data_IF_108963766193
#
_entry.id   IF_108963766193
#
_cell.length_a   1.000
_cell.length_b   1.000
_cell.length_c   1.000
_cell.angle_alpha   90.00
_cell.angle_beta   90.00
_cell.angle_gamma   90.00
#
_symmetry.space_group_name_H-M   'P 1'
#
loop_
_entity.id
_entity.type
_entity.pdbx_description
1 polymer ?
#
# COMPACT_ATOMS: atom_id res chain seq x y z
N UNK A 1 63.83 -64.46 5.80
CA UNK A 1 62.62 -64.39 5.27
C UNK A 1 62.73 -62.52 5.18
N UNK A 2 62.38 -61.80 3.64
CA UNK A 2 62.33 -60.48 3.50
C UNK A 2 61.39 -60.57 3.03
N UNK A 3 60.36 -59.77 3.78
CA UNK A 3 58.76 -59.21 3.18
C UNK A 3 59.22 -58.26 2.20
N UNK A 4 59.37 -58.34 1.22
CA UNK A 4 59.07 -56.48 0.09
C UNK A 4 57.75 -56.05 0.23
N UNK A 5 57.78 -54.85 1.26
CA UNK A 5 56.33 -54.13 1.03
C UNK A 5 55.77 -53.28 -0.58
N UNK A 6 55.55 -53.84 -1.35
CA UNK A 6 54.91 -53.39 -2.52
C UNK A 6 54.17 -52.14 -1.92
N UNK A 7 54.95 -51.13 -2.48
CA UNK A 7 54.01 -49.71 -2.10
C UNK A 7 53.61 -49.59 -3.50
N UNK A 8 51.63 -49.88 -3.51
CA UNK A 8 51.27 -49.48 -4.71
C UNK A 8 50.72 -48.05 -4.52
N UNK A 9 51.72 -46.97 -5.21
CA UNK A 9 51.33 -45.60 -5.08
C UNK A 9 50.04 -45.83 -6.06
N UNK A 10 48.87 -45.30 -5.28
CA UNK A 10 47.56 -45.24 -6.18
C UNK A 10 47.38 -44.04 -6.57
N UNK A 11 47.73 -43.85 -7.63
CA UNK A 11 47.33 -42.53 -8.43
C UNK A 11 46.19 -42.15 -8.96
N UNK A 12 45.74 -41.56 -7.73
CA UNK A 12 44.04 -40.81 -7.87
C UNK A 12 44.38 -40.17 -8.68
N UNK A 13 43.51 -41.01 -10.03
CA UNK A 13 42.87 -39.88 -11.07
C UNK A 13 42.10 -38.75 -10.86
N UNK A 14 42.97 -37.86 -10.37
CA UNK A 14 42.19 -36.62 -10.44
C UNK A 14 40.77 -36.67 -11.36
N UNK A 15 40.07 -36.71 -11.26
CA UNK A 15 38.27 -36.60 -12.55
C UNK A 15 38.71 -35.20 -12.46
N UNK A 16 39.57 -34.80 -13.20
CA UNK A 16 38.81 -33.18 -13.61
C UNK A 16 37.71 -33.14 -14.11
N UNK A 17 36.60 -33.35 -13.00
CA UNK A 17 34.99 -32.98 -13.22
C UNK A 17 35.19 -31.13 -13.50
N UNK A 18 35.34 -31.05 -14.55
CA UNK A 18 34.94 -29.94 -14.98
C UNK A 18 33.72 -29.23 -14.49
N UNK A 19 33.33 -28.71 -12.92
CA UNK A 19 32.81 -27.87 -12.39
C UNK A 19 31.72 -27.19 -13.58
N UNK A 20 30.83 -27.65 -14.58
CA UNK A 20 30.04 -26.58 -15.18
C UNK A 20 29.12 -26.51 -14.33
N UNK A 21 29.65 -25.24 -13.60
CA UNK A 21 28.48 -24.77 -12.78
C UNK A 21 27.46 -23.79 -13.40
N UNK A 22 26.76 -24.24 -12.90
CA UNK A 22 25.42 -23.35 -13.29
C UNK A 22 25.68 -21.78 -13.42
N UNK A 23 24.43 -20.74 -14.16
CA UNK A 23 24.63 -20.15 -14.13
C UNK A 23 24.64 -19.18 -12.81
N UNK A 24 24.88 -18.15 -12.19
CA UNK A 24 24.59 -17.62 -11.09
C UNK A 24 22.35 -17.17 -10.85
N UNK A 25 22.06 -17.25 -10.29
CA UNK A 25 20.44 -16.34 -9.83
C UNK A 25 21.09 -15.02 -10.25
N UNK A 26 19.86 -14.41 -11.22
CA UNK A 26 19.99 -12.96 -11.20
C UNK A 26 18.99 -12.12 -9.75
N UNK A 27 19.73 -11.10 -9.70
CA UNK A 27 18.95 -10.45 -8.40
C UNK A 27 18.30 -9.05 -9.15
N UNK A 28 17.16 -8.27 -8.53
CA UNK A 28 16.37 -7.34 -9.08
C UNK A 28 16.93 -6.16 -9.21
N UNK A 29 18.53 -6.03 -8.70
CA UNK A 29 19.44 -4.49 -8.87
C UNK A 29 20.01 -5.14 -10.13
N UNK A 30 19.92 -5.95 -10.97
CA UNK A 30 20.33 -6.02 -12.24
C UNK A 30 19.29 -5.30 -13.10
N UNK A 31 18.17 -5.29 -12.82
CA UNK A 31 17.58 -4.69 -13.82
C UNK A 31 16.50 -3.57 -13.55
N UNK A 32 16.29 -2.14 -14.15
CA UNK A 32 15.61 -1.29 -14.53
C UNK A 32 14.16 -1.35 -15.27
N UNK A 33 13.05 -1.08 -15.04
CA UNK A 33 11.53 -1.39 -15.34
C UNK A 33 11.12 0.28 -15.80
N UNK A 34 10.75 1.11 -17.04
CA UNK A 34 10.43 2.20 -17.59
C UNK A 34 9.12 2.11 -18.63
N UNK A 35 8.03 2.73 -18.12
CA UNK A 35 7.57 3.17 -17.05
C UNK A 35 7.43 1.92 -15.35
N UNK A 36 7.72 2.88 -14.39
CA UNK A 36 7.83 2.04 -13.34
C UNK A 36 6.87 2.73 -12.08
N UNK A 37 5.51 2.01 -11.26
CA UNK A 37 4.82 1.24 -12.06
C UNK A 37 4.42 0.96 -13.60
N UNK A 38 3.96 0.34 -14.46
CA UNK A 38 3.75 0.50 -15.79
C UNK A 38 2.06 0.75 -15.63
N UNK A 39 2.32 1.54 -17.00
CA UNK A 39 0.98 2.48 -16.98
C UNK A 39 0.02 1.59 -18.33
N UNK A 40 -1.23 1.90 -18.13
CA UNK A 40 -1.97 1.75 -18.99
C UNK A 40 -2.23 2.45 -20.41
N UNK A 41 -1.96 2.04 -21.79
CA UNK A 41 -2.66 2.58 -22.97
C UNK A 41 -3.20 2.35 -23.93
N UNK A 42 -4.41 2.67 -23.76
CA UNK A 42 -5.55 1.54 -24.66
C UNK A 42 -5.73 0.51 -24.22
N UNK A 43 -5.44 -0.28 -24.69
CA UNK A 43 -6.05 -1.66 -24.30
C UNK A 43 -4.43 -2.54 -23.54
N UNK A 44 -3.44 -1.99 -23.92
CA UNK A 44 -2.33 -2.77 -23.55
C UNK A 44 -1.73 -1.73 -22.40
N UNK A 45 -0.71 -2.77 -22.12
CA UNK A 45 0.28 -2.21 -20.85
C UNK A 45 1.89 -2.40 -21.26
N UNK A 46 2.28 -1.29 -22.26
CA UNK A 46 3.72 -1.32 -23.05
C UNK A 46 4.46 -0.67 -22.09
N UNK A 47 6.14 -1.28 -21.85
CA UNK A 47 6.75 -1.25 -21.01
C UNK A 47 8.38 -1.49 -21.47
N UNK A 48 9.60 -1.23 -20.93
CA UNK A 48 10.57 -1.61 -21.06
C UNK A 48 11.51 -2.08 -19.93
N UNK A 49 12.28 -3.41 -20.08
CA UNK A 49 12.91 -3.88 -18.90
C UNK A 49 14.39 -3.77 -19.62
N UNK A 50 15.26 -3.33 -19.42
CA UNK A 50 16.56 -3.12 -19.36
C UNK A 50 17.45 -3.84 -17.92
N UNK A 51 18.45 -5.00 -18.58
CA UNK A 51 18.98 -5.53 -17.85
C UNK A 51 20.50 -5.11 -17.78
N UNK A 52 21.38 -5.21 -16.85
CA UNK A 52 22.48 -5.12 -16.99
C UNK A 52 23.61 -6.27 -16.19
N UNK A 53 24.14 -6.78 -17.20
CA UNK A 53 24.71 -8.19 -16.53
C UNK A 53 26.38 -7.78 -16.47
N UNK A 54 26.34 -8.14 -15.50
CA UNK A 54 27.88 -7.88 -14.85
C UNK A 54 28.43 -8.52 -15.52
N UNK A 55 29.97 -8.69 -15.52
CA UNK A 55 30.85 -9.23 -16.09
C UNK A 55 31.28 -10.70 -15.74
N UNK A 56 31.15 -11.75 -15.92
CA UNK A 56 32.14 -13.02 -15.97
C UNK A 56 30.35 -13.87 -15.09
N UNK A 57 28.86 -12.95 -15.57
CA UNK A 57 27.91 -13.53 -14.97
C UNK A 57 27.06 -14.46 -16.39
N UNK A 58 27.07 -14.01 -17.49
CA UNK A 58 26.62 -15.29 -18.30
C UNK A 58 28.02 -15.79 -18.93
N UNK A 59 27.54 -17.04 -19.08
CA UNK A 59 28.28 -18.30 -19.23
C UNK A 59 28.39 -18.15 -21.09
N UNK A 60 29.84 -18.02 -21.49
CA UNK A 60 30.02 -18.63 -23.04
C UNK A 60 28.91 -19.32 -24.16
N UNK A 61 28.70 -20.83 -23.26
CA UNK A 61 28.15 -21.75 -24.15
C UNK A 61 26.83 -21.50 -23.14
N UNK A 62 25.98 -20.30 -22.59
CA UNK A 62 24.57 -20.58 -22.55
C UNK A 62 23.60 -19.80 -23.21
N UNK A 63 22.48 -20.50 -22.99
CA UNK A 63 21.41 -19.55 -23.41
C UNK A 63 20.33 -19.37 -22.74
N UNK A 64 19.81 -18.07 -22.73
CA UNK A 64 18.88 -17.85 -21.77
C UNK A 64 17.97 -17.14 -22.56
N UNK A 65 16.40 -17.87 -22.41
CA UNK A 65 15.15 -17.35 -22.90
C UNK A 65 14.41 -16.60 -21.39
N UNK A 66 14.33 -15.18 -21.37
CA UNK A 66 13.60 -14.60 -21.00
C UNK A 66 11.99 -14.33 -21.01
N UNK A 67 11.20 -14.70 -20.03
CA UNK A 67 9.59 -13.96 -20.42
C UNK A 67 9.24 -13.51 -19.05
N UNK A 68 9.14 -12.21 -19.43
CA UNK A 68 8.22 -11.19 -19.15
C UNK A 68 6.75 -11.64 -18.47
N UNK A 69 6.77 -11.84 -17.58
CA UNK A 69 4.74 -11.69 -16.80
C UNK A 69 4.37 -10.76 -15.92
N UNK A 70 3.16 -10.49 -16.10
CA UNK A 70 2.51 -9.88 -14.40
C UNK A 70 1.91 -11.15 -13.90
N UNK A 71 2.45 -10.71 -12.52
CA UNK A 71 1.54 -11.58 -11.93
C UNK A 71 0.69 -10.77 -10.76
N UNK A 72 -0.73 -11.15 -10.64
CA UNK A 72 -2.09 -10.68 -9.94
C UNK A 72 -2.89 -11.32 -9.49
N UNK A 73 -3.52 -11.03 -8.66
CA UNK A 73 -4.45 -11.92 -7.82
C UNK A 73 -3.79 -12.75 -7.32
N UNK A 74 -4.24 -14.09 -6.51
CA UNK A 74 -4.01 -15.50 -5.73
C UNK A 74 -2.90 -15.80 -6.45
N UNK A 75 -3.10 -16.04 -7.74
CA UNK A 75 -2.02 -17.25 -9.07
C UNK A 75 -2.38 -16.84 -10.51
N UNK A 76 -2.92 -15.44 -10.95
CA UNK A 76 -2.79 -15.59 -12.23
C UNK A 76 -1.48 -14.92 -12.81
N UNK A 77 -1.48 -15.41 -14.35
CA UNK A 77 -0.05 -14.95 -14.86
C UNK A 77 -0.56 -14.51 -15.98
N UNK A 78 -0.36 -12.87 -16.65
CA UNK A 78 -0.18 -12.63 -17.84
C UNK A 78 1.24 -12.68 -18.69
N UNK A 79 1.92 -12.90 -19.66
CA UNK A 79 2.89 -13.63 -19.99
C UNK A 79 3.07 -12.33 -21.20
N UNK A 80 4.41 -12.25 -21.38
CA UNK A 80 4.52 -11.17 -22.43
C UNK A 80 5.72 -12.24 -24.09
N UNK A 81 5.83 -11.50 -24.73
CA UNK A 81 6.57 -12.11 -25.64
C UNK A 81 8.49 -12.15 -25.11
N UNK A 82 8.70 -13.57 -25.44
CA UNK A 82 9.95 -14.06 -24.56
C UNK A 82 10.78 -13.94 -25.94
N UNK A 83 12.22 -13.52 -24.72
CA UNK A 83 13.27 -12.81 -25.75
C UNK A 83 14.66 -13.81 -25.28
N UNK A 84 15.45 -14.38 -26.18
CA UNK A 84 16.46 -14.97 -25.93
C UNK A 84 17.71 -14.68 -26.25
N UNK A 85 18.53 -14.80 -25.78
CA UNK A 85 20.20 -14.01 -25.57
C UNK A 85 21.22 -15.71 -25.02
N UNK A 86 22.32 -15.36 -25.80
CA UNK A 86 23.25 -16.29 -25.47
C UNK A 86 24.41 -15.76 -25.55
N UNK A 87 25.43 -16.71 -25.10
CA UNK A 87 26.80 -16.53 -24.89
C UNK A 87 27.53 -16.68 -25.81
N UNK A 88 29.31 -15.94 -25.77
CA UNK A 88 30.09 -16.27 -27.23
C UNK A 88 30.14 -17.37 -27.85
N UNK A 89 30.07 -18.71 -27.45
CA UNK A 89 29.87 -19.68 -27.83
C UNK A 89 29.15 -20.83 -28.38
N UNK A 90 27.91 -20.02 -27.99
CA UNK A 90 26.56 -20.71 -28.47
C UNK A 90 26.36 -20.04 -30.55
N UNK A 91 26.40 -21.21 -31.11
CA UNK A 91 25.67 -21.08 -32.52
C UNK A 91 24.51 -20.76 -32.48
N UNK A 92 23.83 -19.35 -33.18
CA UNK A 92 22.70 -18.77 -33.30
C UNK A 92 22.54 -17.53 -33.72
N UNK A 93 21.47 -16.63 -33.53
CA UNK A 93 21.71 -15.27 -34.28
C UNK A 93 21.11 -14.65 -33.31
N UNK A 94 21.06 -14.94 -32.06
CA UNK A 94 20.45 -14.57 -30.79
C UNK A 94 21.48 -13.33 -30.05
N UNK A 95 21.56 -12.14 -29.36
CA UNK A 95 21.84 -11.18 -29.20
C UNK A 95 22.72 -12.23 -28.31
N UNK A 96 24.08 -11.54 -28.68
CA UNK A 96 25.21 -12.40 -27.64
C UNK A 96 25.98 -11.27 -26.36
N UNK A 97 26.03 -12.15 -25.47
CA UNK A 97 25.97 -10.95 -24.12
C UNK A 97 27.70 -11.68 -24.10
N UNK A 98 28.76 -10.92 -23.81
CA UNK A 98 29.83 -11.40 -23.70
C UNK A 98 30.17 -11.04 -22.25
N UNK A 99 30.91 -12.47 -21.78
CA UNK A 99 31.23 -13.49 -20.45
C UNK A 99 32.59 -12.41 -19.52
N UNK A 100 33.60 -11.79 -20.35
CA UNK A 100 34.19 -10.64 -20.20
C UNK A 100 34.09 -9.40 -19.86
N UNK A 101 32.86 -8.83 -20.38
CA UNK A 101 32.66 -7.55 -20.21
C UNK A 101 30.98 -7.28 -19.74
N UNK A 102 30.46 -8.38 -19.79
CA UNK A 102 28.88 -8.42 -19.31
C UNK A 102 28.16 -8.13 -20.63
N UNK A 103 27.18 -7.22 -20.40
CA UNK A 103 26.48 -6.18 -21.02
C UNK A 103 25.20 -5.57 -21.01
N UNK A 104 24.30 -4.80 -21.40
CA UNK A 104 23.01 -4.21 -21.29
C UNK A 104 22.26 -4.46 -21.90
N UNK A 105 20.80 -5.28 -21.79
CA UNK A 105 20.21 -5.66 -22.48
C UNK A 105 18.74 -5.21 -22.62
N UNK A 106 17.97 -5.10 -23.59
CA UNK A 106 16.43 -3.92 -23.49
C UNK A 106 15.81 -5.48 -23.69
N UNK A 107 14.23 -5.66 -23.04
CA UNK A 107 13.47 -6.25 -22.96
C UNK A 107 12.32 -5.43 -23.19
N UNK A 108 11.94 -5.32 -24.35
CA UNK A 108 10.46 -5.01 -24.57
C UNK A 108 9.05 -5.56 -23.85
N UNK A 109 8.28 -5.11 -23.14
CA UNK A 109 7.09 -5.64 -22.48
C UNK A 109 5.68 -4.80 -23.13
N UNK A 110 4.73 -5.73 -23.07
CA UNK A 110 3.73 -5.48 -24.01
C UNK A 110 2.59 -6.79 -22.92
N UNK A 111 1.67 -6.47 -22.31
CA UNK A 111 0.96 -7.00 -22.07
C UNK A 111 -0.89 -6.13 -22.60
N UNK A 112 -1.80 -7.40 -22.41
CA UNK A 112 -3.25 -6.94 -23.14
C UNK A 112 -3.89 -6.58 -21.47
N UNK A 113 -4.48 -5.31 -21.62
CA UNK A 113 -4.66 -5.36 -20.14
C UNK A 113 -5.77 -6.09 -19.88
N UNK A 114 -6.14 -6.20 -18.86
CA UNK A 114 -7.65 -6.71 -18.45
C UNK A 114 -7.47 -5.62 -16.46
N UNK A 115 -8.65 -6.03 -16.15
CA UNK A 115 -9.26 -5.06 -14.95
C UNK A 115 -8.52 -5.64 -13.27
N UNK A 116 -8.15 -7.13 -14.27
CA UNK A 116 -7.96 -7.85 -12.83
C UNK A 116 -6.52 -7.45 -12.62
N UNK A 117 -5.80 -6.87 -13.47
CA UNK A 117 -4.24 -6.65 -13.50
C UNK A 117 -3.74 -5.49 -12.78
N UNK A 118 -5.39 -4.23 -12.49
CA UNK A 118 -5.52 -3.04 -11.66
C UNK A 118 -4.13 -3.10 -10.60
N UNK A 119 -4.31 -4.50 -9.86
CA UNK A 119 -2.82 -4.44 -9.02
C UNK A 119 -2.22 -5.74 -9.44
N UNK A 120 -1.01 -5.37 -9.87
CA UNK A 120 0.06 -6.68 -10.60
C UNK A 120 1.65 -6.50 -10.10
N UNK A 121 2.24 -7.55 -10.40
CA UNK A 121 4.12 -7.04 -10.21
C UNK A 121 4.49 -7.50 -11.04
N UNK A 122 5.45 -7.18 -12.09
CA UNK A 122 6.29 -7.56 -12.87
C UNK A 122 7.17 -8.53 -12.45
N UNK A 123 7.32 -9.47 -12.96
CA UNK A 123 8.62 -10.87 -12.91
C UNK A 123 9.01 -11.35 -14.33
N UNK A 124 9.72 -11.14 -14.28
CA UNK A 124 10.94 -12.35 -15.36
C UNK A 124 11.34 -13.21 -14.97
N UNK A 125 10.78 -14.91 -15.86
CA UNK A 125 11.37 -16.23 -15.52
C UNK A 125 12.18 -16.35 -16.29
N UNK A 126 13.10 -17.52 -16.30
CA UNK A 126 14.57 -17.60 -16.70
C UNK A 126 14.49 -18.85 -16.80
N UNK A 127 14.49 -19.41 -18.31
CA UNK A 127 14.80 -20.61 -18.87
C UNK A 127 16.03 -20.86 -19.52
N UNK A 128 17.18 -21.62 -19.06
CA UNK A 128 18.47 -21.73 -19.01
C UNK A 128 19.11 -23.12 -20.33
N UNK A 129 19.39 -22.79 -21.13
CA UNK A 129 20.22 -24.07 -22.11
C UNK A 129 21.90 -23.71 -22.05
N UNK A 130 22.58 -24.68 -21.35
CA UNK A 130 23.99 -24.86 -21.29
C UNK A 130 24.32 -26.08 -21.49
N UNK A 131 24.66 -26.09 -22.70
CA UNK A 131 25.55 -27.12 -23.20
C UNK A 131 24.06 -28.17 -23.62
N UNK A 132 24.37 -29.76 -23.06
CA UNK A 132 23.08 -30.45 -22.86
C UNK A 132 22.30 -30.20 -21.74
N UNK A 133 22.33 -29.08 -20.61
CA UNK A 133 21.93 -29.26 -19.31
C UNK A 133 20.71 -27.95 -20.13
N UNK A 134 19.66 -28.47 -19.52
CA UNK A 134 18.23 -27.14 -19.52
C UNK A 134 17.88 -27.29 -18.08
N UNK A 135 17.47 -25.88 -17.33
CA UNK A 135 17.20 -25.59 -16.14
C UNK A 135 16.70 -24.42 -16.53
N UNK A 136 15.65 -24.19 -15.11
CA UNK A 136 15.30 -22.62 -14.56
C UNK A 136 16.26 -22.12 -13.56
N UNK A 137 15.75 -20.81 -13.80
CA UNK A 137 16.45 -19.97 -12.25
C UNK A 137 15.04 -18.89 -11.56
N UNK A 138 15.28 -19.14 -10.61
CA UNK A 138 14.47 -18.09 -9.41
C UNK A 138 13.74 -17.15 -10.93
N UNK A 139 12.70 -17.11 -10.66
CA UNK A 139 11.90 -15.56 -10.91
C UNK A 139 12.05 -14.78 -10.31
N UNK A 140 12.47 -13.37 -10.62
CA UNK A 140 12.73 -12.15 -9.98
C UNK A 140 11.81 -10.99 -10.75
N UNK A 141 11.46 -10.78 -9.39
CA UNK A 141 10.35 -9.39 -9.42
C UNK A 141 11.49 -7.55 -10.03
N UNK A 142 10.89 -7.11 -10.96
CA UNK A 142 11.84 -6.37 -11.50
C UNK A 142 11.02 -5.36 -11.42
N UNK A 143 9.97 -4.72 -10.94
CA UNK A 143 9.23 -3.74 -11.08
C UNK A 143 7.51 -3.81 -10.57
N UNK A 144 7.10 -3.04 -10.60
CA UNK A 144 5.51 -3.08 -10.39
C UNK A 144 5.17 -3.12 -11.61
N UNK A 145 3.86 -3.62 -11.60
CA UNK A 145 3.29 -4.15 -12.65
C UNK A 145 2.05 -2.37 -13.02
N UNK A 146 0.68 -2.96 -13.21
CA UNK A 146 -0.34 -1.76 -13.53
C UNK A 146 -0.63 -1.33 -11.88
N UNK A 147 -0.69 0.11 -11.26
CA UNK A 147 -1.08 0.22 -10.27
C UNK A 147 -2.43 1.22 -10.97
N UNK A 148 -3.45 0.99 -10.54
CA UNK A 148 -4.86 1.82 -10.79
C UNK A 148 -5.10 3.22 -9.74
N UNK A 149 -5.37 3.68 -10.14
CA UNK A 149 -5.77 5.09 -9.26
C UNK A 149 -6.89 4.40 -8.59
N UNK A 150 -8.06 3.53 -8.67
CA UNK A 150 -9.07 3.06 -8.30
C UNK A 150 -8.71 2.17 -7.23
N UNK A 151 -7.89 1.62 -7.44
CA UNK A 151 -7.16 0.63 -5.78
C UNK A 151 -6.65 1.34 -5.21
N UNK A 152 -5.95 2.42 -5.21
CA UNK A 152 -5.41 3.67 -4.16
C UNK A 152 -6.09 4.26 -3.33
N UNK A 153 -7.93 4.07 -3.99
CA UNK A 153 -9.52 4.69 -3.28
C UNK A 153 -9.81 3.62 -2.15
N UNK A 154 -9.63 2.32 -2.97
CA UNK A 154 -9.98 1.20 -2.06
C UNK A 154 -8.77 0.52 -0.72
N UNK A 155 -7.78 0.65 -1.24
CA UNK A 155 -6.91 0.70 0.15
C UNK A 155 -6.69 1.88 0.92
N UNK A 156 -7.26 2.89 1.42
CA UNK A 156 -8.03 3.93 1.84
C UNK A 156 -9.50 3.53 2.47
N UNK A 157 -9.64 2.65 3.34
CA UNK A 157 -11.07 2.15 3.54
C UNK A 157 -10.76 2.90 4.83
N UNK A 158 -11.29 4.00 4.74
CA UNK A 158 -11.61 5.05 5.57
C UNK A 158 -13.00 4.24 5.97
N UNK A 159 -12.76 3.98 7.53
CA UNK A 159 -14.16 3.64 8.07
C UNK A 159 -14.38 5.16 8.67
N UNK A 160 -15.70 5.59 7.90
CA UNK A 160 -15.84 6.76 8.49
C UNK A 160 -16.35 6.71 10.08
N UNK A 161 -15.54 7.06 10.90
CA UNK A 161 -15.61 7.22 12.23
C UNK A 161 -17.01 8.38 12.07
N UNK A 162 -17.98 7.90 12.20
CA UNK A 162 -19.45 8.73 12.70
C UNK A 162 -19.50 9.08 13.89
N UNK A 163 -18.69 9.81 14.31
CA UNK A 163 -18.77 10.61 15.86
C UNK A 163 -20.62 11.17 16.26
N UNK A 164 -21.21 10.53 16.95
CA UNK A 164 -22.46 11.60 17.17
C UNK A 164 -21.92 12.76 17.37
N UNK A 165 -22.43 14.16 16.58
CA UNK A 165 -21.93 15.22 17.00
C UNK A 165 -22.76 15.88 18.01
N UNK A 166 -22.47 16.75 18.78
CA UNK A 166 -23.07 17.48 19.99
C UNK A 166 -24.27 18.29 19.73
N UNK A 167 -24.62 18.57 18.25
CA UNK A 167 -25.72 19.06 17.80
C UNK A 167 -27.30 18.41 18.62
N UNK A 168 -27.45 19.64 19.43
CA UNK A 168 -29.25 19.20 20.05
C UNK A 168 -30.09 20.24 19.31
N UNK A 169 -30.98 19.49 18.72
CA UNK A 169 -32.20 19.99 18.04
C UNK A 169 -33.09 21.22 18.64
N UNK A 170 -33.20 20.89 19.83
CA UNK A 170 -33.87 21.05 21.63
C UNK A 170 -32.85 21.68 22.50
N UNK A 171 -32.88 22.68 22.75
CA UNK A 171 -31.89 23.23 24.26
C UNK A 171 -32.92 23.68 25.28
N UNK A 172 -32.90 23.17 26.17
CA UNK A 172 -33.54 23.73 27.55
C UNK A 172 -33.01 24.44 28.38
N UNK A 173 -33.58 25.83 28.28
CA UNK A 173 -32.65 26.85 28.78
C UNK A 173 -33.72 27.08 30.11
N UNK A 174 -33.14 26.97 31.54
CA UNK A 174 -33.93 27.47 32.27
C UNK A 174 -33.49 28.75 33.24
N UNK A 175 -34.23 29.43 33.51
CA UNK A 175 -33.55 31.03 34.35
C UNK A 175 -34.66 30.72 35.33
N UNK A 176 -34.03 31.13 36.32
CA UNK A 176 -34.34 31.66 37.67
C UNK A 176 -34.36 32.75 38.16
N UNK A 177 -35.27 32.86 39.03
CA UNK A 177 -36.05 34.37 40.07
C UNK A 177 -35.82 33.87 41.68
N UNK A 178 -35.30 34.81 42.27
CA UNK A 178 -35.55 34.53 43.85
C UNK A 178 -35.92 35.86 44.34
N UNK A 179 -36.90 36.12 45.36
CA UNK A 179 -38.09 36.88 45.54
C UNK A 179 -37.65 37.09 47.45
N UNK A 180 -37.30 38.00 47.52
CA UNK A 180 -36.82 37.70 49.14
C UNK A 180 -37.86 38.65 50.02
N UNK A 181 -38.39 38.34 50.79
CA UNK A 181 -39.51 38.16 51.77
C UNK A 181 -38.59 39.09 53.28
N UNK A 182 -39.25 40.43 53.75
CA UNK A 182 -39.17 40.34 55.30
C UNK A 182 -39.61 39.57 56.13
N UNK A 183 -39.16 39.58 57.41
CA UNK A 183 -39.48 38.34 58.49
C UNK A 183 -41.31 38.76 58.65
N UNK A 184 -41.89 37.63 58.87
CA UNK A 184 -43.56 38.06 58.82
C UNK A 184 -44.10 39.36 58.11
N UNK A 185 -43.44 39.29 56.97
CA UNK A 185 -43.94 40.47 55.59
C UNK A 185 -44.61 39.75 54.40
N UNK A 186 -45.45 39.41 54.09
CA UNK A 186 -45.79 38.83 52.76
C UNK A 186 -45.94 39.99 51.40
N UNK A 187 -45.41 41.18 51.72
CA UNK A 187 -45.24 42.33 50.60
C UNK A 187 -43.92 42.52 50.00
N UNK A 188 -43.84 42.60 49.01
CA UNK A 188 -42.96 42.04 47.89
C UNK A 188 -42.53 43.99 47.87
N UNK A 189 -41.35 43.64 48.32
CA UNK A 189 -40.50 45.15 48.37
C UNK A 189 -40.17 45.57 47.01
N UNK A 190 -40.61 46.86 46.82
CA UNK A 190 -40.06 47.74 45.65
C UNK A 190 -38.36 47.53 44.82
N UNK A 191 -37.77 47.06 46.23
CA UNK A 191 -36.66 46.89 45.99
C UNK A 191 -36.16 45.76 45.18
N UNK A 192 -37.03 44.78 44.91
CA UNK A 192 -37.26 43.43 44.39
C UNK A 192 -37.08 43.35 42.75
N UNK A 193 -38.82 44.64 42.82
CA UNK A 193 -38.88 44.83 41.04
C UNK A 193 -38.00 45.97 40.35
N UNK A 194 -36.78 46.26 40.81
CA UNK A 194 -35.82 47.18 40.19
C UNK A 194 -35.14 46.75 38.77
N UNK A 195 -34.81 47.35 37.90
CA UNK A 195 -34.18 47.21 36.71
C UNK A 195 -32.93 46.40 37.56
N UNK A 196 -32.43 45.55 36.92
CA UNK A 196 -31.01 44.38 37.51
C UNK A 196 -31.59 43.89 38.25
N UNK A 197 -32.42 43.63 39.09
CA UNK A 197 -32.67 42.46 40.22
C UNK A 197 -32.91 41.09 39.64
N UNK A 198 -32.69 40.12 39.88
CA UNK A 198 -33.37 38.71 39.51
C UNK A 198 -34.68 38.14 39.14
N UNK A 199 -35.83 38.79 39.53
CA UNK A 199 -36.91 39.15 38.91
C UNK A 199 -37.13 39.93 38.07
N UNK A 200 -36.74 41.16 38.00
CA UNK A 200 -36.55 41.64 36.58
C UNK A 200 -35.90 41.13 35.31
N UNK A 201 -34.75 40.21 35.47
CA UNK A 201 -33.87 39.58 34.71
C UNK A 201 -34.87 38.77 34.00
N UNK A 202 -35.52 37.95 34.97
CA UNK A 202 -36.44 36.86 34.54
C UNK A 202 -37.82 37.49 33.64
N UNK A 203 -37.91 38.35 33.76
CA UNK A 203 -39.17 38.79 33.19
C UNK A 203 -38.80 39.58 32.23
N UNK A 204 -37.71 40.31 31.90
CA UNK A 204 -36.97 40.05 30.41
C UNK A 204 -36.85 39.18 29.75
N UNK A 205 -36.38 37.75 30.35
CA UNK A 205 -35.84 36.80 29.43
C UNK A 205 -37.16 35.98 28.67
N UNK A 206 -38.53 35.62 29.74
CA UNK A 206 -39.41 35.05 29.57
C UNK A 206 -40.57 36.38 28.68
N UNK A 207 -40.30 37.60 28.40
CA UNK A 207 -40.87 38.55 27.83
C UNK A 207 -40.10 38.06 26.14
N UNK A 208 -38.75 37.90 26.12
CA UNK A 208 -38.37 38.06 24.88
C UNK A 208 -38.52 36.75 24.50
N UNK A 209 -38.50 35.57 25.53
CA UNK A 209 -38.85 34.61 24.89
C UNK A 209 -40.09 34.12 24.04
N UNK A 210 -41.15 34.75 24.66
CA UNK A 210 -42.68 35.00 24.38
C UNK A 210 -42.74 35.74 22.86
N UNK A 211 -41.44 36.25 22.51
CA UNK A 211 -41.92 37.05 21.09
C UNK A 211 -40.29 36.29 19.89
N UNK A 212 -39.66 35.59 20.76
CA UNK A 212 -39.32 34.85 19.75
C UNK A 212 -39.74 33.31 18.92
N UNK A 213 -39.88 33.53 17.63
CA UNK A 213 -40.21 31.89 16.87
C UNK A 213 -39.51 31.11 17.22
N UNK A 214 -38.33 30.99 17.73
CA UNK A 214 -37.79 29.76 18.05
C UNK A 214 -38.02 28.91 19.40
N UNK A 215 -38.28 30.04 20.39
CA UNK A 215 -38.12 29.49 21.78
C UNK A 215 -39.81 29.66 21.93
N UNK A 216 -40.19 28.25 22.67
CA UNK A 216 -41.32 28.17 23.31
C UNK A 216 -41.57 28.04 25.22
N UNK A 217 -42.09 28.44 26.05
CA UNK A 217 -42.24 28.34 27.47
C UNK A 217 -42.79 26.68 27.74
N UNK A 218 -42.45 26.19 28.38
CA UNK A 218 -42.71 24.97 29.09
C UNK A 218 -43.21 24.72 30.14
N UNK A 219 -43.14 25.68 31.11
CA UNK A 219 -43.35 26.06 32.43
C UNK A 219 -42.50 27.04 33.09
N UNK A 220 -43.66 27.50 34.09
CA UNK A 220 -43.11 28.76 35.37
C UNK A 220 -43.39 27.44 36.57
N UNK A 221 -42.03 27.61 37.61
CA UNK A 221 -42.32 26.63 38.77
C UNK A 221 -42.21 27.92 39.52
N UNK A 222 -43.17 27.54 40.21
CA UNK A 222 -42.70 28.74 41.81
C UNK A 222 -42.56 27.84 43.26
N UNK A 223 -41.41 27.99 43.85
CA UNK A 223 -41.35 27.20 45.26
C UNK A 223 -41.21 28.13 46.32
N UNK A 224 -41.49 28.17 47.25
CA UNK A 224 -41.53 29.05 48.40
C UNK A 224 -41.11 28.26 49.46
N UNK A 225 -40.42 28.96 50.44
CA UNK A 225 -39.64 28.41 51.68
C UNK A 225 -39.59 29.66 52.82
N UNK A 226 -40.38 28.91 54.07
CA UNK A 226 -40.35 29.53 55.36
C UNK A 226 -39.01 29.05 55.90
N UNK A 227 -38.20 30.31 56.26
CA UNK A 227 -37.59 30.17 57.78
C UNK A 227 -37.52 29.29 58.73
N UNK A 228 -36.97 28.11 59.21
CA UNK A 228 -37.89 27.65 60.25
C UNK A 228 -37.08 28.61 61.83
N UNK A 229 -37.90 28.88 62.64
CA UNK A 229 -37.91 29.54 63.94
C UNK A 229 -36.83 29.19 64.90
#
# INVERSE_FOLDING_TARGET
>A
MNKKISLYVLVGAVALTGCNKKMQDFAAEHFTTNPNPLEVVGDNVPGTVTANVPQKFFKKNAEVTVTPYLSYGMDNKATSQSYTFQGEKVKGNNPVINYKEGGTVTIPVNFVYTPEMMKSDLYLDFNVVQGKKVYTLPAVKVGEGVVATSTLADATTVTPSAAADKYQRVINEICDANLMFLINQANVRASELKKGTSVSNFNETVAEASKADNKEIEGIHVSSFASPE
#
